data_IF_648209998665
#
_entry.id   IF_648209998665
#
_cell.length_a   1.000
_cell.length_b   1.000
_cell.length_c   1.000
_cell.angle_alpha   90.00
_cell.angle_beta   90.00
_cell.angle_gamma   90.00
#
_symmetry.space_group_name_H-M   'P 1'
#
loop_
_entity.id
_entity.type
_entity.pdbx_description
1 polymer ?
#
# COMPACT_ATOMS: atom_id res chain seq x y z
N UNK A 1 9.01 18.65 34.35
CA UNK A 1 9.51 17.57 33.73
C UNK A 1 9.70 16.37 34.83
N UNK A 2 8.93 15.40 35.46
CA UNK A 2 9.67 14.07 35.85
C UNK A 2 10.85 13.54 35.06
N UNK A 3 12.03 13.62 36.41
CA UNK A 3 13.36 13.03 35.57
C UNK A 3 13.25 11.73 35.13
N UNK A 4 12.05 10.93 35.16
CA UNK A 4 11.58 9.72 34.21
C UNK A 4 11.11 9.69 33.28
N UNK A 5 11.28 10.92 32.81
CA UNK A 5 10.84 11.36 31.17
C UNK A 5 11.91 11.41 30.67
N UNK A 6 13.25 11.68 31.18
CA UNK A 6 14.38 11.78 29.71
C UNK A 6 14.59 10.33 29.54
N UNK A 7 14.93 10.47 28.15
CA UNK A 7 15.96 9.26 27.35
C UNK A 7 16.99 9.08 28.68
N UNK A 8 17.61 7.97 28.92
CA UNK A 8 18.60 7.44 29.57
C UNK A 8 19.75 7.51 28.96
N UNK A 9 20.25 7.78 28.00
CA UNK A 9 21.58 7.83 27.15
C UNK A 9 21.56 9.23 27.53
N UNK A 10 20.72 10.98 27.35
CA UNK A 10 20.93 12.03 28.05
C UNK A 10 20.62 12.32 29.14
N UNK A 11 20.40 10.89 30.21
CA UNK A 11 20.85 11.21 31.49
C UNK A 11 22.05 10.90 31.93
N UNK A 12 22.67 9.48 30.97
CA UNK A 12 23.82 9.22 31.13
C UNK A 12 24.75 10.54 30.62
N UNK A 13 24.80 10.93 29.57
CA UNK A 13 25.55 12.55 28.91
C UNK A 13 25.66 13.33 30.07
N UNK A 14 24.56 13.81 30.86
CA UNK A 14 24.55 15.13 31.81
C UNK A 14 25.50 14.05 32.92
N UNK A 15 25.28 12.84 33.24
CA UNK A 15 25.57 12.39 34.38
C UNK A 15 27.44 12.97 34.39
N UNK A 16 27.71 12.45 33.38
CA UNK A 16 29.08 12.46 32.59
C UNK A 16 29.67 13.44 32.29
N UNK A 17 28.74 15.11 32.43
CA UNK A 17 29.69 15.80 32.22
C UNK A 17 29.13 17.05 33.80
N UNK A 18 28.63 16.47 34.33
CA UNK A 18 28.49 16.93 36.08
C UNK A 18 27.77 17.70 35.94
N UNK A 19 26.62 17.45 34.82
CA UNK A 19 25.13 18.77 34.96
C UNK A 19 23.82 18.10 35.53
N UNK A 20 23.02 18.88 36.10
CA UNK A 20 22.01 18.57 37.00
C UNK A 20 20.59 18.35 35.86
N UNK A 21 20.51 16.59 35.97
CA UNK A 21 19.36 16.54 34.91
C UNK A 21 18.07 17.06 35.55
N UNK A 22 17.89 17.76 36.54
CA UNK A 22 16.64 18.59 36.62
C UNK A 22 16.73 20.15 36.43
N UNK A 23 18.17 20.65 35.83
CA UNK A 23 18.17 21.81 34.79
C UNK A 23 18.35 21.98 34.22
N UNK A 24 17.96 20.83 32.86
CA UNK A 24 17.57 20.46 31.58
C UNK A 24 17.03 21.27 31.07
N UNK A 25 17.38 21.91 29.98
CA UNK A 25 16.65 22.81 29.69
C UNK A 25 16.60 22.97 28.20
N UNK A 26 15.77 21.77 27.11
CA UNK A 26 16.37 21.49 25.75
C UNK A 26 16.23 22.85 25.15
N UNK A 27 17.20 22.95 24.38
CA UNK A 27 16.98 24.56 24.07
C UNK A 27 16.46 23.80 22.39
N UNK A 28 15.41 24.83 22.21
CA UNK A 28 14.11 25.12 20.92
C UNK A 28 14.82 25.14 20.10
N UNK A 29 15.13 24.03 18.68
CA UNK A 29 15.68 23.77 17.69
C UNK A 29 14.89 24.87 16.67
N UNK A 30 15.22 25.76 15.87
CA UNK A 30 14.99 26.85 15.26
C UNK A 30 14.54 25.74 13.87
N UNK A 31 12.86 26.10 14.05
CA UNK A 31 11.93 25.53 12.39
C UNK A 31 12.06 26.23 11.26
N UNK A 32 12.30 25.84 10.00
CA UNK A 32 12.14 26.14 8.90
C UNK A 32 9.85 25.69 9.06
N UNK A 33 9.40 26.16 9.23
CA UNK A 33 8.20 25.90 8.24
C UNK A 33 6.65 26.67 8.66
N UNK A 34 6.42 27.76 7.84
CA UNK A 34 4.97 28.91 8.05
C UNK A 34 3.87 28.33 8.35
N UNK A 35 4.23 28.76 10.08
CA UNK A 35 2.60 28.80 10.49
C UNK A 35 2.58 30.03 10.95
N UNK A 36 1.41 30.85 11.29
CA UNK A 36 1.56 32.77 11.48
C UNK A 36 1.45 32.37 12.96
N UNK A 37 3.04 32.94 13.54
CA UNK A 37 2.85 33.83 14.89
C UNK A 37 2.19 34.62 15.39
N UNK A 38 1.37 34.19 16.78
CA UNK A 38 0.70 35.40 17.31
C UNK A 38 1.35 34.46 18.56
N UNK A 39 2.51 35.53 19.40
CA UNK A 39 3.62 35.10 20.76
C UNK A 39 2.71 34.71 22.14
N UNK A 40 2.67 34.10 22.64
CA UNK A 40 2.44 34.38 24.06
C UNK A 40 2.56 32.96 24.72
N UNK A 41 3.28 32.49 25.83
CA UNK A 41 3.36 31.64 26.84
C UNK A 41 2.95 30.06 26.05
N UNK A 42 3.66 28.57 26.85
CA UNK A 42 3.95 27.92 27.37
C UNK A 42 2.16 27.03 27.11
N UNK A 43 1.74 27.03 25.49
CA UNK A 43 0.70 26.10 25.06
C UNK A 43 1.84 24.59 25.07
N UNK A 44 1.28 23.68 25.92
CA UNK A 44 1.52 22.13 25.42
C UNK A 44 0.31 22.25 24.24
N UNK A 45 1.23 21.98 22.46
CA UNK A 45 0.72 22.41 21.69
C UNK A 45 -0.51 21.08 21.55
N UNK A 46 -1.65 21.56 21.47
CA UNK A 46 -2.99 20.49 21.70
C UNK A 46 -2.47 19.63 19.67
N UNK A 47 -2.61 18.53 19.52
CA UNK A 47 -1.96 17.94 18.86
C UNK A 47 -3.89 17.78 18.50
N UNK A 48 -4.53 18.49 17.52
CA UNK A 48 -5.88 18.03 17.17
C UNK A 48 -6.09 17.95 15.61
N UNK A 49 -6.62 16.40 15.83
CA UNK A 49 -7.00 15.78 14.23
C UNK A 49 -8.15 16.33 13.88
N UNK A 50 -8.46 16.08 12.35
CA UNK A 50 -9.70 16.29 11.75
C UNK A 50 -10.30 14.74 11.24
N UNK A 51 -11.67 14.10 11.71
CA UNK A 51 -11.95 13.14 11.26
C UNK A 51 -13.51 13.42 11.05
N UNK A 52 -14.06 12.95 9.58
CA UNK A 52 -15.44 13.23 9.70
C UNK A 52 -16.36 14.22 9.53
N UNK A 53 -15.49 15.53 9.69
CA UNK A 53 -15.98 17.27 10.32
C UNK A 53 -15.70 17.39 12.01
N UNK A 54 -14.98 16.63 12.33
CA UNK A 54 -14.87 16.79 13.92
C UNK A 54 -13.25 17.21 14.00
N UNK A 55 -13.57 18.13 15.11
CA UNK A 55 -12.05 18.00 16.12
C UNK A 55 -11.56 17.02 16.78
N UNK A 56 -10.69 16.07 16.40
CA UNK A 56 -10.58 15.06 17.89
C UNK A 56 -9.24 15.67 18.78
N UNK A 57 -9.29 16.20 19.56
CA UNK A 57 -7.77 16.35 20.98
C UNK A 57 -7.17 14.97 21.28
N UNK A 58 -5.88 15.24 20.69
CA UNK A 58 -5.12 14.18 20.98
C UNK A 58 -4.62 14.50 22.26
N UNK A 59 -5.20 13.74 23.77
CA UNK A 59 -4.52 13.61 25.24
C UNK A 59 -3.02 12.89 25.17
N UNK A 60 -3.22 11.66 24.94
CA UNK A 60 -2.29 10.83 25.31
C UNK A 60 -0.52 11.19 24.43
N UNK A 61 0.10 11.70 25.30
CA UNK A 61 1.92 11.67 24.98
C UNK A 61 2.11 10.70 23.92
N UNK A 62 2.16 9.44 24.34
CA UNK A 62 2.78 8.21 23.36
C UNK A 62 1.85 8.13 21.73
N UNK A 63 0.82 8.75 21.58
CA UNK A 63 -0.08 8.96 20.45
C UNK A 63 0.43 10.12 19.74
N UNK A 64 0.59 11.06 20.60
CA UNK A 64 1.52 12.36 19.90
C UNK A 64 2.37 11.70 19.46
N UNK A 65 3.59 11.37 20.15
CA UNK A 65 4.71 11.04 19.59
C UNK A 65 5.02 10.50 18.54
N UNK A 66 4.33 9.28 18.07
CA UNK A 66 3.85 8.30 16.93
C UNK A 66 3.26 9.00 16.12
N UNK A 67 2.33 10.25 16.20
CA UNK A 67 1.50 10.85 15.29
C UNK A 67 2.94 11.76 14.42
N UNK A 68 3.83 12.48 15.34
CA UNK A 68 4.95 13.35 14.71
C UNK A 68 5.92 12.46 14.13
N UNK A 69 5.91 11.00 14.74
CA UNK A 69 7.21 10.12 13.65
C UNK A 69 6.25 9.95 12.60
N UNK A 70 5.50 9.43 12.74
CA UNK A 70 4.36 8.93 11.21
C UNK A 70 4.77 10.16 10.65
N UNK A 71 4.55 11.36 10.58
CA UNK A 71 4.52 12.45 9.94
C UNK A 71 5.75 13.33 9.62
N UNK A 72 7.12 12.72 10.62
CA UNK A 72 8.14 12.97 10.24
C UNK A 72 8.69 12.17 8.92
N UNK A 73 8.16 11.18 8.48
CA UNK A 73 8.77 9.81 7.35
C UNK A 73 8.43 10.50 5.91
N UNK A 74 9.73 10.48 5.54
CA UNK A 74 9.51 11.32 3.88
C UNK A 74 9.14 10.17 2.91
N UNK A 75 7.91 10.03 2.59
CA UNK A 75 7.91 9.12 2.41
C UNK A 75 7.23 9.84 0.54
N UNK A 76 6.90 10.07 0.90
CA UNK A 76 5.98 10.78 -0.93
C UNK A 76 6.82 11.83 -1.59
N UNK A 77 8.28 12.51 -0.96
CA UNK A 77 9.15 13.13 -1.34
C UNK A 77 9.78 12.16 -2.18
N UNK A 78 10.29 10.68 -1.58
CA UNK A 78 11.02 9.69 -2.17
C UNK A 78 10.57 8.84 -3.10
N UNK A 79 9.25 8.67 -2.62
CA UNK A 79 8.34 8.11 -3.81
C UNK A 79 8.45 8.91 -5.17
N UNK A 80 8.18 10.41 -5.17
CA UNK A 80 7.91 10.84 -6.04
C UNK A 80 9.41 11.33 -7.20
N UNK A 81 10.57 11.09 -5.92
CA UNK A 81 11.71 11.18 -6.85
C UNK A 81 12.50 9.75 -7.42
N UNK A 82 11.63 8.47 -6.79
CA UNK A 82 11.71 7.45 -7.38
C UNK A 82 11.18 7.58 -8.96
N UNK A 83 9.85 8.14 -9.21
CA UNK A 83 8.76 8.15 -10.04
C UNK A 83 9.02 8.76 -11.19
N UNK A 84 10.04 9.89 -10.48
CA UNK A 84 10.21 10.99 -11.36
C UNK A 84 10.40 10.48 -13.11
N UNK A 85 11.60 9.54 -12.98
CA UNK A 85 11.72 8.74 -14.29
C UNK A 85 10.88 8.24 -15.11
N UNK A 86 10.85 7.75 -16.16
CA UNK A 86 9.97 6.90 -17.11
C UNK A 86 10.57 5.35 -17.29
N UNK A 87 12.01 4.93 -16.36
CA UNK A 87 11.88 3.46 -16.76
C UNK A 87 11.78 2.86 -15.61
N UNK A 88 12.04 1.76 -16.06
CA UNK A 88 12.17 0.68 -15.09
C UNK A 88 12.82 0.79 -13.32
N UNK A 89 11.95 0.89 -12.71
CA UNK A 89 12.59 0.87 -10.97
C UNK A 89 13.27 0.31 -10.23
N UNK A 90 14.41 0.26 -9.50
CA UNK A 90 15.13 -0.75 -9.40
C UNK A 90 15.10 -1.55 -8.45
N UNK A 91 15.28 -2.50 -7.77
CA UNK A 91 15.07 -3.26 -6.25
C UNK A 91 15.43 -2.66 -5.57
N UNK A 92 16.79 -1.47 -5.43
CA UNK A 92 17.32 -0.81 -4.29
C UNK A 92 16.42 0.43 -4.27
N UNK A 93 16.15 0.89 -5.11
CA UNK A 93 15.04 2.23 -4.97
C UNK A 93 13.52 1.82 -5.00
N UNK A 94 13.31 0.60 -5.43
CA UNK A 94 11.73 0.30 -4.24
C UNK A 94 11.45 -0.47 -2.93
N UNK A 95 12.60 -1.02 -2.75
CA UNK A 95 12.67 -1.20 -1.19
C UNK A 95 13.09 -0.39 -0.44
N UNK A 96 13.85 0.67 -1.04
CA UNK A 96 13.73 2.22 0.27
C UNK A 96 12.41 3.05 0.37
N UNK A 97 11.95 2.86 -0.81
CA UNK A 97 10.44 3.42 -0.43
C UNK A 97 9.86 2.21 0.13
N UNK A 98 9.75 1.49 0.08
CA UNK A 98 9.22 0.43 0.78
C UNK A 98 9.31 0.35 2.51
N UNK A 99 10.11 0.48 3.20
CA UNK A 99 11.14 0.72 4.71
C UNK A 99 10.46 1.82 5.02
N UNK A 100 10.01 2.72 4.06
CA UNK A 100 9.52 4.30 4.48
C UNK A 100 8.47 4.24 4.90
N UNK A 101 7.59 3.00 3.85
CA UNK A 101 6.13 2.77 4.04
C UNK A 101 5.83 2.40 5.26
N UNK A 102 6.66 1.15 5.49
CA UNK A 102 6.53 0.31 6.60
C UNK A 102 6.47 0.78 8.03
N UNK A 103 7.90 1.94 7.96
CA UNK A 103 8.01 2.54 9.21
C UNK A 103 7.43 3.30 9.51
N UNK A 104 6.39 4.19 8.66
CA UNK A 104 4.99 5.02 8.76
C UNK A 104 4.22 4.52 9.19
N UNK A 105 4.02 3.38 8.49
CA UNK A 105 2.81 2.02 9.31
C UNK A 105 2.98 1.84 10.72
N UNK A 106 4.15 1.79 10.66
CA UNK A 106 4.54 0.79 12.35
C UNK A 106 4.16 1.72 13.43
N UNK A 107 4.62 3.72 13.04
CA UNK A 107 3.83 4.53 13.51
C UNK A 107 3.29 4.70 13.82
N UNK A 108 1.69 4.50 13.02
CA UNK A 108 0.64 4.69 12.91
C UNK A 108 -0.23 3.41 13.74
N UNK A 109 0.21 2.42 13.46
CA UNK A 109 0.01 1.00 14.59
C UNK A 109 0.08 1.56 16.09
N UNK A 110 1.79 1.61 16.62
CA UNK A 110 1.91 1.83 17.68
C UNK A 110 0.80 3.33 18.18
N UNK A 111 0.19 4.63 17.50
CA UNK A 111 -0.57 4.91 18.00
C UNK A 111 -1.89 5.00 18.26
N UNK A 112 -2.27 3.32 17.41
CA UNK A 112 -3.90 2.73 17.21
C UNK A 112 -3.37 1.87 18.61
N UNK A 113 -2.17 0.95 18.80
CA UNK A 113 -2.39 0.50 20.35
C UNK A 113 -2.96 1.40 21.33
N UNK A 114 -1.88 2.16 21.80
CA UNK A 114 -2.35 3.60 22.64
C UNK A 114 -3.32 3.47 22.66
N UNK A 115 -4.46 4.41 21.29
CA UNK A 115 -5.61 4.69 21.39
C UNK A 115 -6.53 3.77 21.87
N UNK A 116 -6.20 2.34 20.98
CA UNK A 116 -6.93 1.03 22.37
C UNK A 116 -6.86 1.03 23.24
N UNK A 117 -5.46 1.30 23.87
CA UNK A 117 -5.66 1.25 25.24
C UNK A 117 -6.33 1.91 26.13
N UNK A 118 -6.58 3.49 26.17
CA UNK A 118 -7.35 4.49 26.26
C UNK A 118 -8.80 4.19 26.27
N UNK A 119 -9.33 3.79 25.30
CA UNK A 119 -10.31 3.28 25.19
C UNK A 119 -10.92 2.28 25.86
N UNK A 120 -10.43 1.33 26.50
CA UNK A 120 -10.48 0.00 27.21
C UNK A 120 -10.37 0.64 28.89
N UNK A 121 -9.84 1.86 29.19
CA UNK A 121 -10.23 2.48 30.30
C UNK A 121 -10.58 3.34 30.14
N UNK A 122 -11.45 3.60 29.33
CA UNK A 122 -12.76 4.71 28.91
C UNK A 122 -13.99 4.47 29.56
N UNK A 123 -14.87 5.13 30.67
CA UNK A 123 -15.60 4.91 31.20
C UNK A 123 -16.86 5.00 30.26
N UNK A 124 -17.59 4.27 30.70
CA UNK A 124 -19.08 3.51 29.09
C UNK A 124 -19.57 4.82 29.09
N UNK A 125 -20.37 5.25 27.60
CA UNK A 125 -21.08 5.78 27.94
C UNK A 125 -20.76 7.14 28.00
N UNK A 126 -19.48 7.79 28.17
CA UNK A 126 -19.04 8.88 27.94
C UNK A 126 -18.78 9.26 27.01
N UNK A 127 -18.68 10.96 26.99
CA UNK A 127 -18.12 11.63 25.63
C UNK A 127 -16.46 11.05 25.68
N UNK A 128 -15.96 11.08 26.44
CA UNK A 128 -14.32 10.48 26.38
C UNK A 128 -14.56 9.55 25.47
N UNK A 129 -14.82 8.69 25.91
CA UNK A 129 -14.97 7.11 25.25
C UNK A 129 -15.46 7.34 23.94
N UNK A 130 -15.95 8.45 23.44
CA UNK A 130 -16.75 8.21 21.94
C UNK A 130 -15.74 9.01 21.47
N UNK A 131 -14.92 9.70 21.68
CA UNK A 131 -13.45 10.72 21.46
C UNK A 131 -12.47 9.75 21.01
N UNK A 132 -12.31 8.86 21.38
CA UNK A 132 -11.25 7.82 21.69
C UNK A 132 -11.96 6.17 20.70
N UNK A 133 -12.97 6.17 20.73
CA UNK A 133 -13.16 5.36 19.32
C UNK A 133 -13.38 5.69 18.31
N UNK A 134 -13.41 7.42 17.77
CA UNK A 134 -13.39 7.99 16.55
C UNK A 134 -11.69 8.31 16.31
N UNK A 135 -10.94 8.30 17.61
CA UNK A 135 -9.75 8.38 17.38
C UNK A 135 -9.31 6.56 16.78
N UNK A 136 -9.89 5.88 17.51
CA UNK A 136 -9.08 4.49 16.92
C UNK A 136 -9.45 4.45 15.53
N UNK A 137 -10.53 4.61 15.06
CA UNK A 137 -11.76 4.33 13.60
C UNK A 137 -10.40 5.57 12.58
N UNK A 138 -9.73 6.57 12.79
CA UNK A 138 -9.31 7.69 12.44
C UNK A 138 -7.59 7.00 11.87
N UNK A 139 -7.09 6.04 13.30
CA UNK A 139 -6.33 5.65 13.04
C UNK A 139 -6.35 4.11 12.09
N UNK A 140 -7.49 3.35 12.17
CA UNK A 140 -7.94 2.05 11.50
C UNK A 140 -7.35 2.91 9.94
N UNK A 141 -7.85 4.02 9.77
CA UNK A 141 -8.41 4.52 8.40
C UNK A 141 -6.89 5.10 7.97
N UNK A 142 -5.77 5.81 9.14
CA UNK A 142 -4.79 5.68 8.31
C UNK A 142 -4.04 4.90 7.91
N UNK A 143 -3.83 3.54 8.70
CA UNK A 143 -3.17 2.34 8.45
C UNK A 143 -3.62 1.70 7.07
N UNK A 144 -4.95 1.58 6.61
CA UNK A 144 -5.48 1.60 5.52
C UNK A 144 -5.05 2.11 4.57
N UNK A 145 -5.03 3.43 4.37
CA UNK A 145 -4.20 4.69 3.24
C UNK A 145 -3.17 4.51 3.14
N UNK A 146 -2.26 4.24 4.20
CA UNK A 146 -0.77 3.94 4.01
C UNK A 146 -0.56 2.49 2.94
N UNK A 147 -1.50 0.99 3.21
CA UNK A 147 -1.75 0.36 2.90
C UNK A 147 -1.84 -0.13 1.58
N UNK A 148 -3.10 1.15 1.04
CA UNK A 148 -3.29 1.40 0.03
C UNK A 148 -2.09 2.06 -1.06
N UNK A 149 -1.73 2.98 -0.65
CA UNK A 149 -0.49 4.06 -1.22
C UNK A 149 0.94 3.16 -1.53
N UNK A 150 0.92 1.79 -0.24
CA UNK A 150 2.34 1.18 -0.74
C UNK A 150 1.46 0.12 -1.91
N UNK A 151 0.55 -0.57 -2.51
CA UNK A 151 -0.02 -1.52 -3.25
C UNK A 151 0.24 -0.59 -4.82
N UNK A 152 -0.55 0.99 -4.86
CA UNK A 152 -0.53 1.57 -5.95
C UNK A 152 0.79 1.84 -6.07
N UNK A 153 2.28 2.43 -5.47
CA UNK A 153 3.19 2.41 -5.40
C UNK A 153 3.99 1.28 -6.15
N UNK A 154 3.55 0.24 -5.90
CA UNK A 154 3.90 -1.11 -6.38
C UNK A 154 2.96 -1.90 -7.74
N UNK A 155 2.05 -1.15 -7.83
CA UNK A 155 1.25 -1.33 -8.92
C UNK A 155 1.79 -0.45 -10.08
N UNK A 156 2.48 0.45 -9.85
CA UNK A 156 3.17 1.21 -10.73
C UNK A 156 4.66 1.15 -11.46
N UNK A 157 5.32 0.77 -10.18
CA UNK A 157 6.91 -0.43 -10.13
C UNK A 157 6.68 -1.50 -11.26
N UNK A 158 5.81 -2.22 -11.12
CA UNK A 158 5.80 -3.44 -11.56
C UNK A 158 4.88 -3.50 -12.96
N UNK A 159 3.77 -2.29 -13.39
CA UNK A 159 3.80 -1.68 -14.67
C UNK A 159 4.96 -1.20 -15.44
N UNK A 160 5.63 -0.37 -14.97
CA UNK A 160 7.04 -0.08 -15.81
C UNK A 160 7.90 -1.08 -16.10
N UNK A 161 8.04 -1.96 -14.88
CA UNK A 161 8.94 -3.49 -15.37
C UNK A 161 8.30 -4.08 -16.50
N UNK A 162 6.60 -4.07 -16.63
CA UNK A 162 6.17 -4.94 -17.66
C UNK A 162 6.30 -4.53 -19.19
N UNK A 163 6.04 -2.79 -19.00
CA UNK A 163 6.53 -2.34 -20.16
C UNK A 163 7.96 -2.38 -20.90
N UNK A 164 8.96 -2.51 -19.54
CA UNK A 164 10.05 -2.90 -19.93
C UNK A 164 10.57 -4.17 -20.68
N UNK A 165 9.29 -5.19 -19.81
CA UNK A 165 9.74 -6.51 -20.51
C UNK A 165 8.79 -6.60 -21.46
N UNK A 166 8.12 -5.95 -22.23
CA UNK A 166 7.62 -6.01 -23.65
C UNK A 166 8.54 -5.58 -24.61
N UNK A 167 9.19 -4.31 -24.65
CA UNK A 167 10.32 -3.51 -24.99
C UNK A 167 11.34 -4.68 -25.32
N UNK A 168 12.44 -5.06 -24.54
CA UNK A 168 13.10 -6.08 -23.90
C UNK A 168 12.44 -7.66 -24.89
N UNK A 169 11.58 -7.75 -25.25
CA UNK A 169 11.45 -8.86 -26.13
C UNK A 169 10.43 -9.03 -27.48
N UNK A 170 10.33 -7.66 -27.77
CA UNK A 170 10.20 -7.20 -29.03
C UNK A 170 11.35 -6.96 -29.64
N UNK A 171 12.40 -6.36 -29.09
CA UNK A 171 14.13 -5.88 -29.44
C UNK A 171 14.74 -7.27 -29.69
N UNK A 172 14.66 -8.51 -28.68
CA UNK A 172 14.96 -9.83 -29.19
C UNK A 172 14.72 -10.23 -30.62
N UNK A 173 13.65 -10.40 -31.04
CA UNK A 173 13.09 -10.47 -32.35
C UNK A 173 13.44 -9.61 -33.76
N UNK A 174 14.50 -8.79 -33.51
CA UNK A 174 14.83 -7.54 -34.87
C UNK A 174 16.47 -7.41 -34.61
N UNK A 175 17.17 -7.49 -33.47
CA UNK A 175 18.41 -7.01 -33.61
C UNK A 175 19.25 -7.99 -32.50
N UNK A 176 20.01 -8.95 -33.31
CA UNK A 176 21.49 -9.66 -32.43
C UNK A 176 22.52 -8.29 -31.73
N UNK A 177 21.94 -7.81 -30.77
CA UNK A 177 23.04 -6.90 -30.06
C UNK A 177 22.81 -6.00 -28.88
N UNK A 178 21.51 -5.48 -29.18
CA UNK A 178 21.09 -4.51 -27.78
C UNK A 178 21.03 -5.34 -26.64
N UNK A 179 21.80 -5.25 -25.54
CA UNK A 179 21.15 -5.80 -24.36
C UNK A 179 20.09 -4.96 -23.92
N UNK A 180 19.56 -5.69 -23.48
CA UNK A 180 17.66 -4.86 -22.93
C UNK A 180 18.10 -4.08 -21.68
N UNK A 181 17.46 -3.05 -21.22
CA UNK A 181 17.62 -2.62 -19.86
C UNK A 181 17.07 -3.39 -18.49
N UNK A 182 16.53 -4.59 -19.14
CA UNK A 182 15.58 -5.25 -17.79
C UNK A 182 16.71 -6.76 -17.63
N UNK A 183 16.86 -7.35 -16.90
CA UNK A 183 17.52 -8.48 -17.07
C UNK A 183 15.97 -9.71 -16.81
N UNK A 184 16.02 -10.42 -17.25
CA UNK A 184 14.82 -11.87 -17.55
C UNK A 184 14.52 -11.97 -16.30
N UNK A 185 15.05 -12.46 -15.43
CA UNK A 185 14.81 -12.56 -13.62
C UNK A 185 14.05 -11.11 -13.35
N UNK A 186 13.74 -10.36 -14.03
CA UNK A 186 13.12 -8.91 -13.03
C UNK A 186 11.66 -8.66 -14.20
N UNK A 187 11.71 -10.01 -15.27
CA UNK A 187 10.35 -9.73 -16.27
C UNK A 187 9.16 -9.75 -15.09
N UNK A 188 8.15 -9.14 -15.63
CA UNK A 188 6.96 -8.85 -15.11
C UNK A 188 5.86 -9.12 -16.23
N UNK A 189 4.68 -9.76 -15.04
CA UNK A 189 3.37 -9.90 -16.11
C UNK A 189 2.21 -8.62 -15.68
N UNK A 190 1.38 -8.54 -16.82
CA UNK A 190 -0.04 -7.33 -16.63
C UNK A 190 -0.57 -8.00 -15.36
N UNK A 191 -0.62 -9.27 -15.30
CA UNK A 191 -1.43 -9.94 -13.86
C UNK A 191 -0.29 -9.53 -12.63
N UNK A 192 0.52 -9.69 -12.58
CA UNK A 192 0.77 -9.36 -11.22
C UNK A 192 0.26 -7.59 -10.87
N UNK A 193 0.01 -6.76 -11.73
CA UNK A 193 -0.47 -5.48 -11.76
C UNK A 193 -1.98 -5.29 -11.48
N UNK A 194 -2.35 -6.20 -11.83
CA UNK A 194 -4.01 -6.44 -11.74
C UNK A 194 -3.89 -7.10 -10.28
N UNK A 195 -3.23 -8.01 -9.49
CA UNK A 195 -3.05 -8.78 -7.89
C UNK A 195 -2.77 -7.70 -7.01
N UNK A 196 -1.86 -6.41 -7.66
CA UNK A 196 -1.87 -5.16 -7.11
C UNK A 196 -3.16 -4.40 -7.01
N UNK A 197 -3.66 -4.00 -7.81
CA UNK A 197 -5.06 -2.97 -8.06
C UNK A 197 -6.22 -4.20 -7.17
N UNK A 198 -5.97 -5.46 -7.24
CA UNK A 198 -7.18 -5.50 -6.35
C UNK A 198 -6.58 -6.07 -4.78
N UNK A 199 -5.44 -6.15 -4.53
CA UNK A 199 -5.18 -5.91 -3.29
C UNK A 199 -5.40 -4.22 -2.87
N UNK A 200 -5.16 -3.54 -3.12
CA UNK A 200 -4.85 -2.18 -3.02
C UNK A 200 -6.85 -2.07 -3.06
N UNK A 201 -7.93 -2.17 -3.84
CA UNK A 201 -9.07 -2.23 -3.77
C UNK A 201 -9.63 -3.20 -2.09
N UNK A 202 -9.34 -3.90 -2.30
CA UNK A 202 -9.58 -4.39 -0.88
C UNK A 202 -9.01 -3.75 0.57
N UNK A 203 -7.53 -2.78 0.15
CA UNK A 203 -7.61 -1.79 1.32
C UNK A 203 -8.43 -0.62 1.42
N UNK A 204 -8.93 -0.20 -0.08
CA UNK A 204 -10.16 1.11 0.11
C UNK A 204 -11.30 0.28 0.87
N UNK A 205 -12.23 -1.27 0.44
CA UNK A 205 -12.91 -1.87 1.39
C UNK A 205 -13.01 -1.72 2.52
N UNK A 206 -11.61 -2.29 3.49
CA UNK A 206 -11.42 -1.90 4.62
C UNK A 206 -11.88 -0.76 5.08
N UNK A 207 -11.17 0.55 4.39
CA UNK A 207 -11.70 2.22 4.83
C UNK A 207 -12.76 1.77 4.87
N UNK A 208 -14.00 2.26 3.99
CA UNK A 208 -15.45 1.61 3.71
C UNK A 208 -16.10 1.47 5.03
N UNK A 209 -15.63 0.35 5.24
CA UNK A 209 -16.31 -0.21 6.88
C UNK A 209 -16.19 0.38 8.09
N UNK A 210 -15.36 1.43 8.28
CA UNK A 210 -15.60 2.43 9.30
C UNK A 210 -16.37 3.35 9.36
N UNK A 211 -16.73 3.71 10.47
CA UNK A 211 -18.24 4.77 10.43
C UNK A 211 -18.04 6.21 9.75
N UNK A 212 -18.61 6.71 8.85
CA UNK A 212 -18.51 8.36 8.40
C UNK A 212 -17.56 7.86 6.78
N UNK A 213 -16.63 6.78 6.71
CA UNK A 213 -15.94 6.75 5.48
C UNK A 213 -17.29 6.50 4.69
N UNK A 214 -17.82 5.70 4.07
CA UNK A 214 -18.60 5.66 2.99
C UNK A 214 -19.33 6.81 2.32
N UNK A 215 -19.27 7.08 1.16
CA UNK A 215 -19.65 8.31 0.24
C UNK A 215 -18.62 9.33 0.44
N UNK A 216 -17.41 9.13 1.13
CA UNK A 216 -16.66 10.09 0.79
C UNK A 216 -16.21 10.23 -0.36
N UNK A 217 -15.79 11.28 -1.19
CA UNK A 217 -15.30 11.43 -2.65
C UNK A 217 -13.88 11.36 -2.84
N UNK A 218 -13.02 11.23 -1.84
CA UNK A 218 -11.71 10.87 -1.51
C UNK A 218 -11.54 9.16 -1.45
N UNK A 219 -12.45 8.46 -1.18
CA UNK A 219 -12.24 7.12 -0.91
C UNK A 219 -12.94 6.72 -1.87
N UNK A 220 -13.69 6.67 -2.50
CA UNK A 220 -14.91 6.32 -3.92
C UNK A 220 -13.33 6.78 -5.28
N UNK A 221 -13.04 7.73 -5.51
CA UNK A 221 -11.60 8.35 -5.93
C UNK A 221 -10.99 7.03 -6.44
N UNK A 222 -10.41 6.61 -4.78
CA UNK A 222 -9.31 5.25 -4.75
C UNK A 222 -10.23 3.76 -5.38
N UNK A 223 -11.25 3.61 -4.88
CA UNK A 223 -12.04 3.34 -5.46
C UNK A 223 -12.20 2.96 -6.77
N UNK A 224 -12.23 3.93 -7.69
CA UNK A 224 -12.35 3.83 -9.21
C UNK A 224 -10.90 3.87 -9.54
N UNK A 225 -9.98 4.37 -8.99
CA UNK A 225 -8.25 4.58 -9.49
C UNK A 225 -8.27 3.15 -9.63
N UNK A 226 -8.50 1.96 -8.51
CA UNK A 226 -8.14 0.60 -8.53
C UNK A 226 -9.22 0.00 -8.97
N UNK A 227 -10.44 0.07 -9.44
CA UNK A 227 -10.94 -0.55 -10.67
C UNK A 227 -10.31 -0.49 -11.76
N UNK A 228 -10.58 0.55 -12.24
CA UNK A 228 -9.86 1.24 -13.76
C UNK A 228 -8.35 0.80 -13.82
N UNK A 229 -7.60 0.41 -12.71
CA UNK A 229 -6.11 0.42 -12.87
C UNK A 229 -5.97 -1.08 -13.45
N UNK A 230 -6.92 -2.21 -12.39
CA UNK A 230 -7.53 -3.45 -12.88
C UNK A 230 -7.81 -3.74 -13.97
N UNK A 231 -8.73 -3.04 -14.70
CA UNK A 231 -9.35 -2.75 -15.78
C UNK A 231 -8.09 -2.82 -16.91
N UNK A 232 -7.13 -1.98 -16.81
CA UNK A 232 -6.30 -1.48 -17.90
C UNK A 232 -5.43 -2.54 -18.15
N UNK A 233 -5.01 -3.41 -16.86
CA UNK A 233 -3.80 -4.13 -16.98
C UNK A 233 -4.70 -5.54 -17.12
N UNK A 234 -6.30 -5.98 -17.03
CA UNK A 234 -6.37 -7.03 -17.58
C UNK A 234 -6.54 -7.01 -19.06
N UNK A 235 -6.73 -5.53 -19.64
CA UNK A 235 -7.09 -5.52 -21.15
C UNK A 235 -5.41 -5.45 -21.62
N UNK A 236 -4.64 -4.99 -20.94
CA UNK A 236 -3.28 -5.88 -21.33
C UNK A 236 -2.63 -7.02 -21.53
N UNK A 237 -3.30 -7.81 -20.33
CA UNK A 237 -2.74 -9.53 -20.52
C UNK A 237 -3.78 -9.65 -22.00
N UNK A 238 -5.08 -9.19 -22.19
CA UNK A 238 -5.92 -10.12 -22.86
C UNK A 238 -5.13 -9.34 -24.77
N UNK A 239 -4.32 -8.16 -24.96
CA UNK A 239 -3.88 -7.78 -25.79
C UNK A 239 -2.60 -8.18 -26.37
N UNK A 240 -1.85 -9.15 -25.02
CA UNK A 240 -0.15 -9.80 -25.61
C UNK A 240 -0.92 -11.15 -25.64
N UNK A 241 -2.07 -11.60 -25.13
CA UNK A 241 -2.84 -12.91 -26.05
C UNK A 241 -3.62 -12.88 -27.11
N UNK A 242 -3.22 -11.55 -27.83
CA UNK A 242 -3.70 -11.82 -29.28
C UNK A 242 -5.60 -11.44 -29.47
N UNK A 243 -6.12 -11.36 -27.88
CA UNK A 243 -7.41 -11.53 -27.92
C UNK A 243 -7.76 -9.33 -27.83
N UNK A 244 -7.68 -8.94 -28.64
CA UNK A 244 -7.66 -7.53 -29.18
C UNK A 244 -9.57 -7.01 -28.39
N UNK A 245 -10.51 -7.90 -28.92
CA UNK A 245 -12.31 -7.05 -28.58
C UNK A 245 -11.77 -7.10 -26.99
N UNK A 246 -11.73 -8.15 -26.65
CA UNK A 246 -11.62 -8.62 -25.02
C UNK A 246 -10.89 -7.50 -24.19
N UNK A 247 -9.41 -7.21 -24.88
CA UNK A 247 -8.76 -6.03 -24.33
C UNK A 247 -9.35 -4.64 -24.65
N UNK A 248 -9.99 -4.33 -26.11
CA UNK A 248 -10.97 -3.12 -26.22
C UNK A 248 -12.13 -3.19 -25.04
N UNK A 249 -12.79 -3.84 -24.87
CA UNK A 249 -13.69 -3.95 -24.04
C UNK A 249 -13.11 -3.43 -22.46
N UNK A 250 -12.10 -4.23 -21.97
CA UNK A 250 -11.46 -4.11 -20.95
C UNK A 250 -10.88 -2.44 -20.71
N UNK A 251 -10.21 -1.67 -21.98
CA UNK A 251 -10.14 -0.65 -21.37
C UNK A 251 -11.55 0.83 -21.63
N UNK A 252 -11.99 0.30 -22.34
CA UNK A 252 -13.73 1.25 -22.89
C UNK A 252 -14.01 1.01 -20.76
N UNK A 253 -14.41 -0.14 -20.57
CA UNK A 253 -15.06 -0.34 -19.18
C UNK A 253 -14.25 0.34 -17.99
N UNK A 254 -12.92 0.08 -18.11
CA UNK A 254 -11.87 1.61 -17.22
C UNK A 254 -12.31 2.71 -17.50
N UNK A 255 -12.15 3.05 -18.36
CA UNK A 255 -12.59 4.90 -19.32
C UNK A 255 -14.13 4.91 -18.50
N UNK A 256 -14.49 4.67 -18.60
CA UNK A 256 -16.26 4.51 -18.35
C UNK A 256 -16.04 4.44 -16.42
N UNK A 257 -15.90 3.96 -15.51
CA UNK A 257 -15.26 4.02 -14.40
C UNK A 257 -14.80 5.16 -13.98
N UNK A 258 -14.00 5.96 -15.00
CA UNK A 258 -12.90 6.80 -14.35
C UNK A 258 -13.93 8.10 -15.08
N UNK A 259 -15.38 7.90 -15.43
CA UNK A 259 -16.00 8.84 -16.45
C UNK A 259 -17.25 8.83 -15.60
N UNK A 260 -17.72 8.10 -14.79
CA UNK A 260 -18.68 8.39 -13.43
C UNK A 260 -18.40 9.21 -12.46
N UNK A 261 -16.78 9.16 -11.69
CA UNK A 261 -16.55 9.61 -10.75
C UNK A 261 -15.95 11.29 -11.21
N UNK A 262 -15.92 11.97 -12.09
CA UNK A 262 -16.04 13.38 -12.52
C UNK A 262 -13.94 13.20 -12.38
N UNK A 263 -13.50 14.73 -12.67
CA UNK A 263 -11.70 15.24 -12.74
C UNK A 263 -10.81 14.90 -11.35
N UNK A 264 -11.21 13.72 -11.03
CA UNK A 264 -10.66 13.30 -9.85
C UNK A 264 -9.25 12.42 -9.62
N UNK A 265 -8.47 12.99 -8.86
CA UNK A 265 -7.30 12.52 -8.64
C UNK A 265 -5.87 12.78 -9.81
N UNK A 266 -4.49 12.81 -9.71
CA UNK A 266 -3.68 12.41 -10.22
C UNK A 266 -3.31 10.91 -10.99
N UNK A 267 -3.68 10.25 -10.28
CA UNK A 267 -3.70 9.05 -10.64
C UNK A 267 -4.73 8.62 -11.62
N UNK A 268 -6.00 9.11 -11.21
CA UNK A 268 -7.06 9.02 -11.99
C UNK A 268 -6.77 9.34 -13.46
N UNK A 269 -6.36 10.81 -13.69
CA UNK A 269 -6.09 11.45 -15.06
C UNK A 269 -4.88 10.31 -15.93
N UNK A 270 -3.92 10.27 -15.05
CA UNK A 270 -3.03 9.41 -15.32
C UNK A 270 -3.44 7.91 -16.10
N UNK A 271 -4.35 7.09 -15.21
CA UNK A 271 -4.81 5.94 -15.73
C UNK A 271 -5.86 6.17 -17.10
N UNK A 272 -6.63 7.48 -17.08
CA UNK A 272 -7.58 8.00 -18.27
C UNK A 272 -6.44 7.81 -19.55
N UNK A 273 -5.31 8.49 -19.35
CA UNK A 273 -4.32 9.05 -20.66
C UNK A 273 -3.82 7.89 -21.05
N UNK A 274 -3.56 6.18 -20.14
CA UNK A 274 -2.81 5.28 -20.60
C UNK A 274 -4.22 4.58 -21.25
N UNK A 275 -5.35 4.37 -20.52
CA UNK A 275 -6.44 3.63 -21.45
C UNK A 275 -6.47 4.08 -23.04
N UNK A 276 -6.51 5.72 -22.74
CA UNK A 276 -6.99 6.56 -24.13
C UNK A 276 -5.86 5.98 -25.32
N UNK A 277 -4.53 5.69 -24.97
CA UNK A 277 -3.47 5.26 -25.24
C UNK A 277 -3.50 4.31 -26.09
N UNK A 278 -3.92 2.77 -24.96
CA UNK A 278 -4.29 1.80 -25.34
C UNK A 278 -4.60 1.42 -26.46
N UNK A 279 -6.19 2.01 -26.39
CA UNK A 279 -7.15 1.95 -26.64
C UNK A 279 -7.41 2.62 -28.49
N UNK A 280 -6.24 3.95 -28.70
CA UNK A 280 -5.89 4.44 -30.15
C UNK A 280 -4.86 3.66 -30.64
N UNK A 281 -3.60 2.55 -29.84
CA UNK A 281 -3.02 1.90 -30.68
C UNK A 281 -3.61 0.52 -31.57
N UNK A 282 -4.73 -0.07 -30.20
CA UNK A 282 -5.44 -1.18 -30.28
C UNK A 282 -6.63 -0.89 -31.90
N UNK A 283 -6.71 0.15 -31.90
CA UNK A 283 -7.64 0.69 -33.18
C UNK A 283 -6.86 0.79 -34.18
N UNK A 284 -5.94 1.43 -34.04
CA UNK A 284 -4.75 1.27 -35.05
C UNK A 284 -4.25 0.11 -35.82
N UNK A 285 -4.01 -1.09 -34.94
CA UNK A 285 -3.87 -2.45 -34.96
C UNK A 285 -4.51 -3.06 -35.66
N UNK A 286 -6.09 -3.20 -35.29
CA UNK A 286 -7.19 -3.58 -35.92
C UNK A 286 -7.21 -3.02 -37.53
N UNK A 287 -6.78 -1.80 -37.98
CA UNK A 287 -7.08 -1.05 -39.03
C UNK A 287 -5.90 -1.78 -40.08
N UNK A 288 -5.05 -2.06 -39.45
CA UNK A 288 -3.25 -2.65 -39.89
C UNK A 288 -3.91 -4.36 -40.14
N UNK A 289 -4.30 -4.84 -39.11
CA UNK A 289 -4.76 -6.26 -39.10
C UNK A 289 -5.51 -7.17 -40.65
N UNK A 290 -6.03 -6.26 -41.05
CA UNK A 290 -6.33 -6.57 -42.36
C UNK A 290 -5.28 -7.69 -43.35
N UNK A 291 -3.61 -7.22 -42.73
CA UNK A 291 -2.78 -7.53 -43.53
C UNK A 291 -1.83 -8.79 -42.32
N UNK A 292 -2.24 -9.00 -41.14
CA UNK A 292 -1.43 -9.73 -40.28
C UNK A 292 -2.40 -10.90 -39.61
N UNK A 293 -2.74 -11.76 -40.09
CA UNK A 293 -3.24 -13.01 -39.26
C UNK A 293 -2.19 -13.59 -39.46
N UNK A 294 -1.03 -13.77 -38.59
CA UNK A 294 0.06 -15.18 -37.99
C UNK A 294 0.28 -14.76 -36.80
N UNK A 295 -0.52 -16.16 -36.30
CA UNK A 295 -0.99 -16.41 -34.70
C UNK A 295 0.84 -16.94 -34.37
N UNK A 296 1.24 -15.57 -33.88
CA UNK A 296 2.37 -16.13 -32.59
C UNK A 296 1.78 -16.95 -31.27
N UNK A 297 2.33 -17.96 -31.36
CA UNK A 297 2.42 -18.57 -29.63
C UNK A 297 2.00 -17.35 -28.92
N UNK A 298 1.49 -17.68 -27.68
CA UNK A 298 1.61 -17.03 -26.68
C UNK A 298 2.82 -16.93 -25.90
N UNK A 299 3.51 -15.27 -25.67
CA UNK A 299 4.29 -15.60 -24.93
C UNK A 299 4.50 -16.25 -23.67
N UNK A 300 5.79 -17.42 -23.66
CA UNK A 300 5.78 -18.37 -22.38
C UNK A 300 5.40 -17.40 -20.96
N UNK A 301 5.63 -16.49 -20.69
CA UNK A 301 5.26 -15.65 -19.50
C UNK A 301 3.44 -15.13 -19.41
N UNK A 302 2.99 -15.67 -20.19
CA UNK A 302 1.44 -15.25 -19.90
C UNK A 302 0.64 -16.63 -20.28
N UNK A 303 1.21 -17.92 -19.24
CA UNK A 303 0.51 -19.10 -19.25
C UNK A 303 -0.22 -19.30 -17.99
N UNK A 304 -0.24 -18.07 -17.34
CA UNK A 304 -1.82 -18.12 -16.72
C UNK A 304 -3.24 -17.87 -16.90
N UNK A 305 -3.57 -17.10 -17.97
CA UNK A 305 -4.67 -16.77 -18.45
C UNK A 305 -5.47 -17.50 -19.67
N UNK A 306 -5.72 -18.68 -18.78
CA UNK A 306 -7.45 -19.28 -19.22
C UNK A 306 -8.51 -18.90 -19.13
N UNK A 307 -9.31 -18.42 -19.27
CA UNK A 307 -10.38 -18.09 -19.33
C UNK A 307 -11.53 -17.72 -18.18
N UNK A 308 -11.78 -18.68 -17.14
CA UNK A 308 -12.39 -18.54 -16.14
C UNK A 308 -11.44 -18.25 -14.53
N UNK A 309 -10.95 -19.01 -14.39
CA UNK A 309 -9.98 -18.71 -13.06
C UNK A 309 -8.73 -18.92 -13.16
N UNK A 310 -7.71 -18.54 -12.19
CA UNK A 310 -6.57 -18.40 -12.11
C UNK A 310 -5.87 -19.49 -12.37
N UNK A 311 -4.96 -19.71 -13.54
CA UNK A 311 -4.80 -20.83 -14.59
C UNK A 311 -3.46 -21.02 -13.49
N UNK A 312 -3.15 -21.79 -12.68
CA UNK A 312 -1.55 -22.73 -12.14
C UNK A 312 -0.98 -23.13 -13.51
N UNK A 313 0.39 -22.46 -13.58
CA UNK A 313 1.45 -22.62 -14.61
C UNK A 313 1.56 -24.26 -14.96
N UNK A 314 1.28 -24.74 -16.33
CA UNK A 314 1.94 -25.89 -16.62
C UNK A 314 3.72 -26.32 -15.99
N UNK A 315 3.23 -27.30 -14.98
CA UNK A 315 4.44 -27.55 -14.21
C UNK A 315 4.68 -27.04 -12.80
N UNK A 316 3.92 -25.89 -12.53
CA UNK A 316 3.33 -25.72 -10.89
C UNK A 316 2.61 -26.59 -10.37
N UNK A 317 2.96 -27.90 -9.62
CA UNK A 317 2.40 -28.08 -8.71
C UNK A 317 1.68 -27.23 -7.15
N UNK A 318 0.28 -27.52 -7.08
CA UNK A 318 -0.70 -27.21 -6.62
C UNK A 318 0.11 -26.95 -5.37
N UNK A 319 0.81 -26.01 -4.23
CA UNK A 319 1.14 -26.22 -3.18
C UNK A 319 -0.01 -25.72 -2.25
N UNK A 320 -0.52 -26.40 -0.92
CA UNK A 320 -0.48 -27.87 -0.40
C UNK A 320 -0.75 -28.57 -1.82
N UNK A 321 -0.19 -29.63 -1.78
CA UNK A 321 -0.92 -30.57 -2.71
C UNK A 321 -1.89 -30.98 -2.50
N UNK A 322 -3.23 -31.00 -3.57
CA UNK A 322 -4.41 -32.04 -2.83
C UNK A 322 -4.20 -32.78 -2.09
N UNK A 323 -4.32 -32.53 -0.38
CA UNK A 323 -4.77 -33.11 0.86
C UNK A 323 -5.42 -33.88 0.49
N UNK A 324 -5.55 -34.87 0.23
CA UNK A 324 -6.93 -36.45 0.98
C UNK A 324 -6.48 -36.03 2.53
N UNK A 325 -7.59 -35.21 3.22
CA UNK A 325 -7.94 -35.52 4.58
C UNK A 325 -7.64 -37.06 4.98
N UNK A 326 -6.67 -37.30 5.24
CA UNK A 326 -6.30 -38.71 5.73
C UNK A 326 -6.98 -38.00 7.41
N UNK A 327 -7.49 -38.97 7.93
CA UNK A 327 -8.00 -38.63 9.59
C UNK A 327 -6.88 -39.15 10.30
N UNK A 328 -6.04 -38.38 10.55
CA UNK A 328 -5.21 -38.02 11.77
C UNK A 328 -6.02 -38.24 13.00
N UNK A 329 -5.82 -39.36 13.79
CA UNK A 329 -6.24 -39.24 14.96
C UNK A 329 -5.63 -37.66 16.05
N UNK A 330 -5.86 -37.24 16.53
CA UNK A 330 -4.63 -36.04 17.01
C UNK A 330 -3.82 -37.06 18.30
N UNK A 331 -2.76 -36.32 18.46
CA UNK A 331 -1.87 -37.44 19.02
C UNK A 331 -2.12 -36.75 20.39
N UNK A 332 -2.77 -38.03 21.22
CA UNK A 332 -3.09 -37.98 22.59
C UNK A 332 -2.24 -37.71 23.55
N UNK A 333 -1.53 -37.30 24.18
CA UNK A 333 -0.78 -37.53 25.21
C UNK A 333 -1.29 -37.85 26.54
N UNK A 334 -1.22 -39.35 27.26
CA UNK A 334 -2.19 -39.39 28.67
C UNK A 334 -1.40 -38.75 29.88
N UNK A 335 -1.63 -37.79 29.99
CA UNK A 335 -0.59 -37.38 31.61
C UNK A 335 -1.20 -38.07 32.51
N UNK A 336 -2.73 -38.01 32.82
CA UNK A 336 -3.02 -38.69 33.59
C UNK A 336 -1.84 -40.12 34.24
N UNK A 337 -1.49 -40.72 33.45
CA UNK A 337 -0.60 -42.17 33.61
C UNK A 337 0.99 -41.11 34.36
N UNK A 338 0.82 -40.34 34.14
CA UNK A 338 2.64 -39.50 34.92
C UNK A 338 2.24 -39.58 36.32
N UNK A 339 0.83 -39.79 36.89
CA UNK A 339 0.56 -39.14 37.82
C UNK A 339 0.49 -40.19 39.27
N UNK A 340 0.17 -42.04 38.24
CA UNK A 340 0.03 -43.16 38.78
C UNK A 340 1.42 -43.06 39.98
N UNK A 341 1.07 -42.74 41.32
CA UNK A 341 2.03 -43.18 42.48
C UNK A 341 1.17 -44.62 43.26
N UNK A 342 2.21 -45.44 44.11
CA UNK A 342 1.94 -46.16 44.68
C UNK A 342 1.14 -45.06 46.25
N UNK A 343 0.74 -45.75 46.97
CA UNK A 343 0.32 -45.49 48.18
C UNK A 343 1.41 -44.95 49.54
N UNK A 344 1.47 -44.26 49.60
CA UNK A 344 2.33 -44.62 51.15
C UNK A 344 2.17 -45.71 52.11
#
# INVERSE_FOLDING_TARGET
MKVGELDDRVVYCMQRLGEDAKAYTPAALPHHAVVSEEAGEAQTTRTVLQWNGRELAVANIKVKDALREARSVPVHSVEAKVLEGSGAVTVGQMNKVLDLMDRRVNYYNDALAHARQDLRGAAEGTAQQTQLQLLVHFFLFQVAAETLSRNLFLAEVHSRRFHATEAALQSSAAAKGRKGDILPSLYASPLEVVRLYEAANESVGEMELLPGVTGRADVEAHAAVCRAGKLLYLGEAWRVLGELAKAKSCYQAALAVLQEEGPTSAAGKLLRDRNEQSLFVLTAMEQTAAAYHKQAAPPAYLVEATAEEVGVAANVMRFPPDFQAVPFKPVFVDIASTFIDYPE
#
